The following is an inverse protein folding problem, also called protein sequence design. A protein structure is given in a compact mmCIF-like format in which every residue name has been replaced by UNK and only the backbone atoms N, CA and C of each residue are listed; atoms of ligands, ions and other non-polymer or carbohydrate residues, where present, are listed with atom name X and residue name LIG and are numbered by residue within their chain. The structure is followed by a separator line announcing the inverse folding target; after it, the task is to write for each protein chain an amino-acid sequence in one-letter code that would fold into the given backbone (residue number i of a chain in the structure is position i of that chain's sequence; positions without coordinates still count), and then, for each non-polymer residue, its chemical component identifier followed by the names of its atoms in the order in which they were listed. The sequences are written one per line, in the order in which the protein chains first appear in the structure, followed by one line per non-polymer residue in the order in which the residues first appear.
data_IF_054126098865
#
_entry.id   IF_054126098865
#
_cell.length_a   1.000
_cell.length_b   1.000
_cell.length_c   1.000
_cell.angle_alpha   90.00
_cell.angle_beta   90.00
_cell.angle_gamma   90.00
#
_symmetry.space_group_name_H-M   'P 1'
#
loop_
_entity.id
_entity.type
_entity.pdbx_description
1 polymer ?
#
# COMPACT_ATOMS: atom_id res chain seq x y z
N UNK A 1 3.09 17.84 10.77
CA UNK A 1 1.95 18.14 11.73
C UNK A 1 0.98 19.06 10.88
N UNK A 2 0.09 18.50 10.48
CA UNK A 2 -1.00 19.18 10.22
C UNK A 2 -1.60 19.44 11.38
N UNK A 3 -1.77 21.39 11.51
CA UNK A 3 -2.01 21.70 12.54
C UNK A 3 -3.58 22.12 12.17
N UNK A 4 -4.51 21.47 12.66
CA UNK A 4 -6.26 22.10 12.86
C UNK A 4 -5.91 23.70 13.21
N UNK A 5 -6.02 24.10 12.16
CA UNK A 5 -6.41 25.82 12.02
C UNK A 5 -8.14 25.43 12.25
N UNK A 6 -8.82 26.41 13.44
CA UNK A 6 -9.93 26.35 13.92
C UNK A 6 -11.29 26.11 12.97
N UNK A 7 -11.16 25.33 12.34
CA UNK A 7 -12.57 24.84 11.71
C UNK A 7 -12.44 24.05 11.05
N UNK A 8 -13.36 22.88 11.79
CA UNK A 8 -13.79 21.24 11.39
C UNK A 8 -14.81 22.08 10.25
N UNK A 9 -14.74 21.52 9.42
CA UNK A 9 -15.75 21.96 8.63
C UNK A 9 -16.94 21.08 9.16
N UNK A 10 -18.04 22.45 8.65
CA UNK A 10 -19.10 22.36 9.42
C UNK A 10 -20.11 20.84 8.99
N UNK A 11 -19.61 19.99 8.24
CA UNK A 11 -20.03 18.67 7.19
C UNK A 11 -19.33 17.94 7.63
N UNK A 12 -18.31 17.97 8.52
CA UNK A 12 -17.64 16.53 9.20
C UNK A 12 -17.77 16.06 10.81
N UNK A 13 -17.76 14.86 10.97
CA UNK A 13 -17.90 15.05 12.28
C UNK A 13 -15.99 14.61 13.04
N UNK A 14 -16.12 15.17 14.26
CA UNK A 14 -14.88 14.66 14.92
C UNK A 14 -14.67 13.29 15.24
N UNK A 15 -15.78 12.64 15.27
CA UNK A 15 -15.04 10.61 15.34
C UNK A 15 -14.63 10.51 14.36
N UNK A 16 -15.08 11.20 13.09
CA UNK A 16 -14.66 10.39 11.80
C UNK A 16 -13.54 11.02 11.56
N UNK A 17 -13.12 12.44 12.19
CA UNK A 17 -11.53 12.89 11.94
C UNK A 17 -10.24 11.84 12.22
N UNK A 18 -11.05 11.97 13.25
CA UNK A 18 -10.26 10.91 14.70
C UNK A 18 -9.82 9.46 14.04
N UNK A 19 -10.94 8.75 13.84
CA UNK A 19 -10.60 7.71 13.04
C UNK A 19 -9.67 7.60 12.00
N UNK A 20 -10.33 8.51 11.05
CA UNK A 20 -9.46 8.63 9.50
C UNK A 20 -7.89 8.64 9.76
N UNK A 21 -7.64 9.87 10.53
CA UNK A 21 -6.14 10.19 11.46
C UNK A 21 -5.91 8.68 11.88
N UNK A 22 -6.47 7.76 12.66
CA UNK A 22 -5.81 6.32 13.24
C UNK A 22 -5.57 5.47 12.35
N UNK A 23 -6.21 5.51 10.93
CA UNK A 23 -5.91 4.70 9.91
C UNK A 23 -5.11 5.10 9.11
N UNK A 24 -4.83 6.30 8.49
CA UNK A 24 -3.35 6.70 8.02
C UNK A 24 -2.47 6.75 9.12
N UNK A 25 -2.46 6.41 10.41
CA UNK A 25 -0.97 6.41 11.17
C UNK A 25 -0.69 4.90 10.55
N UNK A 26 -1.76 3.93 10.86
CA UNK A 26 -1.83 2.65 10.83
C UNK A 26 -1.15 2.00 9.73
N UNK A 27 -1.78 2.65 8.88
CA UNK A 27 -1.03 2.50 7.26
C UNK A 27 0.19 2.98 6.78
N UNK A 28 0.83 3.66 7.57
CA UNK A 28 2.30 4.08 7.38
C UNK A 28 3.21 3.66 8.58
N UNK A 29 2.51 3.35 9.76
CA UNK A 29 3.49 2.73 10.67
C UNK A 29 3.22 1.49 10.98
N UNK A 30 2.53 0.38 10.45
CA UNK A 30 2.08 -1.00 10.15
C UNK A 30 1.74 -2.10 8.88
N UNK A 31 1.44 -0.94 8.25
CA UNK A 31 0.70 -1.48 6.84
C UNK A 31 2.19 -1.57 5.72
N UNK A 32 3.17 -0.48 5.64
CA UNK A 32 3.97 -0.23 5.10
C UNK A 32 4.92 -1.62 5.46
N UNK A 33 5.02 -1.47 6.75
CA UNK A 33 6.45 -2.05 7.44
C UNK A 33 6.17 -3.41 7.33
N UNK A 34 4.78 -4.29 7.25
CA UNK A 34 4.43 -5.75 6.59
C UNK A 34 4.62 -5.23 5.33
N UNK A 35 4.29 -4.52 4.52
CA UNK A 35 4.18 -4.85 3.05
C UNK A 35 5.76 -4.99 2.90
N UNK A 36 6.58 -4.52 3.19
CA UNK A 36 8.51 -4.13 2.27
C UNK A 36 8.79 -5.49 2.48
N UNK A 37 8.63 -6.28 3.49
CA UNK A 37 9.12 -7.90 3.85
C UNK A 37 8.70 -8.30 2.87
N UNK A 38 7.54 -8.31 3.19
CA UNK A 38 6.24 -9.38 1.94
C UNK A 38 6.86 -9.16 0.39
N UNK A 39 6.88 -7.74 -0.09
CA UNK A 39 7.93 -8.36 -1.60
C UNK A 39 8.98 -8.23 -2.18
N UNK A 40 10.04 -8.40 -1.07
CA UNK A 40 11.60 -8.74 -0.83
C UNK A 40 11.11 -10.67 -0.14
N UNK A 41 10.47 -11.17 -0.32
CA UNK A 41 10.65 -12.38 0.48
C UNK A 41 11.91 -13.40 -0.46
N UNK A 42 12.01 -13.32 -1.44
CA UNK A 42 12.31 -14.24 -2.49
C UNK A 42 12.67 -13.65 -3.51
N UNK A 43 14.17 -14.15 -3.81
CA UNK A 43 15.02 -13.18 -5.04
C UNK A 43 14.54 -12.83 -6.40
N UNK A 44 13.56 -13.63 -6.75
CA UNK A 44 12.74 -13.34 -8.04
C UNK A 44 11.84 -12.42 -7.42
N UNK A 45 10.71 -12.57 -6.10
CA UNK A 45 9.38 -11.66 -6.17
C UNK A 45 10.44 -10.36 -5.77
N UNK A 46 11.51 -9.98 -5.11
CA UNK A 46 12.43 -8.81 -4.89
C UNK A 46 12.51 -8.23 -6.69
N UNK A 47 13.09 -9.04 -7.83
CA UNK A 47 13.50 -8.55 -8.87
C UNK A 47 12.80 -8.03 -9.72
N UNK A 48 11.10 -8.75 -9.42
CA UNK A 48 9.99 -8.28 -10.05
C UNK A 48 9.38 -7.35 -9.43
N UNK A 49 9.80 -6.63 -8.30
CA UNK A 49 8.73 -5.69 -7.36
C UNK A 49 9.92 -4.43 -8.12
N UNK A 50 10.71 -4.31 -8.26
CA UNK A 50 12.37 -3.77 -8.95
C UNK A 50 11.86 -3.61 -10.30
N UNK A 51 11.49 -4.54 -11.23
CA UNK A 51 10.99 -3.87 -12.67
C UNK A 51 9.49 -3.21 -12.58
N UNK A 52 8.46 -4.05 -11.92
CA UNK A 52 7.76 -2.74 -11.74
C UNK A 52 7.79 -1.27 -11.40
N UNK A 53 8.76 -1.50 -10.32
CA UNK A 53 9.15 -0.03 -9.69
C UNK A 53 9.45 0.84 -11.11
N UNK A 54 10.50 0.17 -11.87
CA UNK A 54 11.21 0.63 -13.01
C UNK A 54 10.15 0.91 -14.16
N UNK A 55 8.75 0.55 -14.33
CA UNK A 55 8.09 0.55 -14.90
C UNK A 55 6.74 1.18 -14.55
N UNK A 56 6.64 1.61 -13.37
CA UNK A 56 5.72 2.62 -13.02
C UNK A 56 6.17 3.72 -12.82
N UNK A 57 7.67 4.00 -12.60
CA UNK A 57 8.53 4.77 -12.26
C UNK A 57 9.09 5.91 -13.53
N UNK A 58 8.65 5.31 -14.69
CA UNK A 58 9.33 5.60 -15.70
C UNK A 58 10.50 5.88 -15.88
N UNK A 59 11.35 4.91 -15.49
CA UNK A 59 12.92 4.93 -15.28
C UNK A 59 13.58 5.16 -16.59
N UNK A 60 12.67 4.34 -17.79
CA UNK A 60 12.84 4.61 -19.19
C UNK A 60 13.69 5.93 -19.86
N UNK A 61 12.56 6.91 -19.01
CA UNK A 61 12.62 8.23 -19.65
C UNK A 61 13.58 8.74 -18.75
N UNK A 62 14.28 8.31 -17.53
CA UNK A 62 14.67 8.95 -16.36
C UNK A 62 16.19 8.65 -16.52
N UNK A 63 16.57 7.11 -16.62
CA UNK A 63 17.82 6.63 -16.54
C UNK A 63 18.35 5.38 -17.97
N UNK A 64 19.73 5.65 -18.56
CA UNK A 64 19.81 4.48 -19.52
C UNK A 64 19.77 3.13 -19.04
N UNK A 65 19.11 2.35 -20.63
CA UNK A 65 18.83 1.27 -20.04
C UNK A 65 20.38 0.25 -19.56
N UNK A 66 21.51 0.81 -19.22
CA UNK A 66 22.36 0.19 -18.76
C UNK A 66 22.37 0.36 -17.28
N UNK A 67 22.39 1.91 -16.69
CA UNK A 67 21.62 2.39 -15.62
C UNK A 67 20.41 1.96 -14.80
N UNK A 68 19.71 1.55 -15.61
CA UNK A 68 17.98 1.11 -15.04
C UNK A 68 18.83 -0.40 -14.56
N UNK A 69 19.14 -1.34 -15.49
CA UNK A 69 19.51 -2.48 -15.19
C UNK A 69 20.43 -3.03 -14.31
N UNK A 70 21.36 -2.28 -13.78
CA UNK A 70 22.23 -1.78 -12.96
C UNK A 70 21.29 -1.35 -11.24
N UNK A 71 20.74 -0.53 -11.44
CA UNK A 71 19.68 -0.10 -10.05
C UNK A 71 18.79 -1.24 -9.92
N UNK A 72 18.32 -1.52 -11.17
CA UNK A 72 17.04 -3.00 -10.68
C UNK A 72 17.85 -4.64 -9.84
N UNK A 73 19.38 -4.61 -10.75
CA UNK A 73 19.88 -5.72 -9.93
C UNK A 73 20.47 -5.60 -9.05
N UNK A 74 21.06 -4.44 -8.99
CA UNK A 74 22.03 -3.93 -7.29
C UNK A 74 21.07 -3.40 -6.08
N UNK A 75 19.92 -3.33 -6.65
CA UNK A 75 18.70 -2.52 -5.51
C UNK A 75 17.78 -3.83 -5.44
N UNK A 76 17.63 -4.81 -5.97
CA UNK A 76 16.91 -6.18 -5.90
C UNK A 76 17.73 -6.82 -4.93
N UNK A 77 19.09 -6.99 -5.34
CA UNK A 77 20.53 -7.71 -4.12
C UNK A 77 20.26 -7.09 -2.61
N UNK A 78 20.47 -5.66 -2.36
CA UNK A 78 20.78 -4.97 -1.39
C UNK A 78 18.92 -5.12 -0.34
N UNK A 79 17.78 -4.93 -1.06
CA UNK A 79 16.88 -5.20 -0.94
C UNK A 79 16.45 -6.71 -0.36
N UNK A 80 17.12 -7.94 -0.56
CA UNK A 80 16.93 -9.28 -0.49
C UNK A 80 17.71 -9.07 0.94
N UNK A 81 19.03 -8.20 1.55
CA UNK A 81 19.72 -8.56 1.98
C UNK A 81 19.01 -7.72 3.43
N UNK A 82 18.48 -6.67 3.13
CA UNK A 82 17.76 -5.70 3.85
C UNK A 82 16.37 -6.26 4.64
N UNK A 83 15.38 -6.84 3.25
CA UNK A 83 14.00 -7.92 3.84
C UNK A 83 14.54 -8.65 4.76
N UNK A 84 15.54 -10.06 4.66
CA UNK A 84 16.34 -10.78 5.76
C UNK A 84 16.61 -10.04 7.32
N UNK A 85 17.24 -8.75 7.07
CA UNK A 85 17.28 -8.28 8.63
C UNK A 85 16.01 -7.45 9.01
N UNK A 86 15.20 -6.82 8.54
CA UNK A 86 13.85 -6.55 8.45
C UNK A 86 12.82 -7.66 9.40
N UNK A 87 12.79 -8.90 8.73
CA UNK A 87 12.40 -9.81 9.18
C UNK A 87 12.74 -10.63 10.74
N UNK A 88 13.72 -10.38 10.50
CA UNK A 88 15.26 -10.59 12.04
C UNK A 88 14.63 -9.42 13.51
N UNK A 89 14.65 -8.37 12.66
CA UNK A 89 14.09 -7.02 13.31
C UNK A 89 12.57 -6.32 14.03
N UNK A 90 12.09 -7.35 13.07
CA UNK A 90 10.29 -7.20 13.45
C UNK A 90 9.67 -8.36 13.82
N UNK A 91 10.53 -8.90 14.25
CA UNK A 91 10.19 -10.46 14.99
C UNK A 91 8.52 -11.05 14.46
N UNK A 92 8.99 -10.70 12.97
CA UNK A 92 7.74 -11.38 11.64
C UNK A 92 7.47 -13.07 12.14
N UNK A 93 6.28 -13.31 11.97
CA UNK A 93 5.79 -14.78 12.53
C UNK A 93 6.76 -15.16 11.18
N UNK A 94 7.17 -16.33 11.03
CA UNK A 94 7.94 -17.55 10.01
C UNK A 94 7.47 -17.44 8.85
N UNK A 95 5.86 -17.08 8.49
CA UNK A 95 5.44 -16.86 7.55
C UNK A 95 5.33 -15.17 7.35
N UNK A 96 5.35 -14.70 6.77
CA UNK A 96 5.45 -12.97 6.43
C UNK A 96 4.36 -12.84 5.61
N UNK A 97 3.90 -13.36 4.84
CA UNK A 97 2.75 -13.53 4.00
C UNK A 97 1.37 -13.38 5.37
N UNK A 98 1.26 -14.19 6.04
CA UNK A 98 0.22 -14.20 7.01
C UNK A 98 0.39 -13.21 7.94
N UNK A 99 1.38 -12.42 8.40
CA UNK A 99 1.58 -10.70 8.96
C UNK A 99 0.32 -10.19 7.99
N UNK A 100 0.74 -10.43 6.68
CA UNK A 100 0.13 -9.02 5.73
C UNK A 100 -1.58 -9.77 5.42
N UNK A 101 -1.50 -10.82 5.55
CA UNK A 101 -3.26 -11.24 5.63
C UNK A 101 -3.58 -10.45 6.57
N UNK A 102 -3.26 -11.05 7.65
CA UNK A 102 -3.65 -10.60 9.05
C UNK A 102 -3.90 -9.06 8.87
N UNK A 103 -3.23 -7.96 8.36
CA UNK A 103 -3.36 -6.87 8.88
C UNK A 103 -4.26 -6.36 7.18
N UNK A 104 -4.78 -6.58 6.44
CA UNK A 104 -5.78 -6.62 5.25
C UNK A 104 -6.79 -7.40 5.81
N UNK A 105 -6.87 -8.04 6.41
CA UNK A 105 -7.97 -8.96 7.30
C UNK A 105 -8.71 -8.00 8.53
N UNK A 106 -7.34 -7.15 9.03
CA UNK A 106 -7.96 -6.24 10.32
C UNK A 106 -8.87 -5.24 9.48
N UNK A 107 -8.37 -4.76 8.72
CA UNK A 107 -8.27 -3.56 7.95
C UNK A 107 -9.71 -3.82 7.26
N UNK A 108 -10.29 -5.02 6.56
CA UNK A 108 -11.54 -5.47 6.05
C UNK A 108 -12.50 -5.58 7.18
N UNK A 109 -11.96 -6.19 8.10
CA UNK A 109 -13.36 -5.70 9.34
C UNK A 109 -13.35 -4.31 10.10
N UNK A 110 -12.89 -3.89 9.77
CA UNK A 110 -12.98 -2.15 10.19
C UNK A 110 -14.34 -1.83 9.17
N UNK A 111 -13.88 -1.74 7.71
CA UNK A 111 -14.43 -1.18 6.74
C UNK A 111 -16.01 -2.22 6.55
N UNK A 112 -15.91 -3.87 6.95
CA UNK A 112 -17.12 -4.26 7.44
C UNK A 112 -18.19 -4.19 8.38
N UNK A 113 -17.68 -3.48 9.62
CA UNK A 113 -18.26 -3.17 11.27
C UNK A 113 -18.41 -1.72 10.23
N UNK A 114 -18.48 -1.08 9.73
CA UNK A 114 -19.01 0.20 9.17
C UNK A 114 -20.46 -0.23 8.44
N UNK A 115 -20.55 -1.40 7.67
CA UNK A 115 -20.99 -1.93 6.89
C UNK A 115 -21.50 -0.71 5.31
N UNK A 116 -20.43 -0.35 5.16
CA UNK A 116 -20.53 1.01 3.99
C UNK A 116 -19.43 0.17 2.87
N UNK A 117 -19.37 0.87 1.66
CA UNK A 117 -18.37 0.63 0.74
C UNK A 117 -16.40 0.65 0.99
N UNK A 118 -16.80 2.02 1.69
CA UNK A 118 -15.49 2.50 1.98
C UNK A 118 -15.69 2.75 4.11
N UNK A 119 -14.78 2.97 4.16
CA UNK A 119 -14.64 3.39 5.99
C UNK A 119 -15.02 4.83 5.73
N UNK A 120 -14.44 5.61 5.12
CA UNK A 120 -15.63 6.91 4.61
C UNK A 120 -16.90 6.93 4.51
N UNK A 121 -17.44 5.79 4.21
CA UNK A 121 -18.67 5.57 3.87
C UNK A 121 -19.48 5.27 2.32
N UNK A 122 -19.73 6.33 1.88
CA UNK A 122 -20.39 6.64 0.55
C UNK A 122 -19.20 6.94 -0.16
N UNK A 123 -18.01 7.98 0.31
CA UNK A 123 -17.12 8.11 -1.03
C UNK A 123 -15.86 7.70 0.32
N UNK A 124 -14.68 7.19 -0.31
CA UNK A 124 -14.18 6.86 0.57
C UNK A 124 -13.10 8.57 1.23
N UNK A 125 -12.35 8.40 2.46
CA UNK A 125 -12.02 9.07 3.31
C UNK A 125 -9.96 8.93 2.93
N UNK A 126 -9.39 10.07 3.70
CA UNK A 126 -8.53 10.07 3.52
C UNK A 126 -7.27 8.83 4.04
N UNK A 127 -8.01 7.97 4.79
CA UNK A 127 -7.46 6.54 5.47
C UNK A 127 -7.90 5.24 4.19
N UNK A 128 -9.22 5.61 3.61
CA UNK A 128 -9.54 4.69 2.67
C UNK A 128 -7.92 4.67 1.49
N UNK A 129 -7.53 5.78 1.04
CA UNK A 129 -6.55 6.82 0.49
C UNK A 129 -5.33 6.09 0.73
N UNK A 130 -4.98 6.30 2.01
CA UNK A 130 -3.43 6.05 2.41
C UNK A 130 -3.37 4.38 2.43
N UNK A 131 -4.28 3.55 2.83
CA UNK A 131 -4.33 2.36 2.45
C UNK A 131 -4.48 1.61 0.94
N UNK A 132 -5.07 2.85 0.52
CA UNK A 132 -4.99 2.14 -1.26
C UNK A 132 -3.93 2.57 -1.72
N UNK A 133 -3.00 3.88 -1.44
CA UNK A 133 -2.00 4.06 -2.27
C UNK A 133 -0.73 3.42 -1.45
N UNK A 134 -0.96 2.79 -0.14
CA UNK A 134 0.24 1.71 0.24
C UNK A 134 -0.10 0.30 -0.62
N UNK A 135 -1.10 -0.15 -1.09
CA UNK A 135 -1.60 -1.19 -1.54
C UNK A 135 -1.19 -1.28 -3.33
N UNK A 136 -1.20 -0.03 -3.63
CA UNK A 136 -1.49 0.01 -5.17
C UNK A 136 0.26 0.27 -5.41
N UNK A 137 1.12 0.15 -4.29
CA UNK A 137 2.30 0.45 -4.83
C UNK A 137 3.30 -0.78 -4.78
N UNK A 138 2.49 -2.17 -4.40
CA UNK A 138 3.05 -3.65 -4.92
C UNK A 138 1.86 -4.04 -6.20
N UNK A 139 0.95 -3.28 -6.59
CA UNK A 139 -0.17 -4.48 -7.63
C UNK A 139 0.55 -5.09 -8.48
N UNK A 140 1.71 -4.70 -9.14
CA UNK A 140 2.06 -5.31 -9.98
C UNK A 140 3.05 -6.47 -9.62
N UNK A 141 3.25 -6.98 -7.97
CA UNK A 141 3.67 -7.77 -7.84
C UNK A 141 3.07 -9.03 -7.38
N UNK A 142 3.69 -10.09 -7.32
CA UNK A 142 3.33 -12.00 -6.98
C UNK A 142 2.51 -11.84 -5.47
N UNK A 143 3.05 -10.57 -4.45
CA UNK A 143 2.95 -10.86 -3.35
C UNK A 143 1.16 -10.09 -3.18
N UNK A 144 0.68 -9.12 -4.60
CA UNK A 144 -0.07 -8.66 -4.15
C UNK A 144 -1.21 -9.61 -4.92
N UNK A 145 -0.78 -10.62 -6.05
CA UNK A 145 -2.00 -11.55 -6.51
C UNK A 145 -1.90 -12.80 -5.17
N UNK A 146 -1.25 -12.98 -4.12
CA UNK A 146 -1.16 -13.77 -3.48
C UNK A 146 -2.12 -13.40 -2.47
N UNK A 147 -2.22 -11.82 -2.38
CA UNK A 147 -2.92 -11.40 -0.98
C UNK A 147 -4.49 -11.35 -1.84
N UNK A 148 -4.46 -11.33 -3.03
CA UNK A 148 -6.24 -10.79 -3.36
C UNK A 148 -6.76 -12.52 -3.37
N UNK A 149 -5.52 -13.28 -3.87
CA UNK A 149 -6.00 -14.92 -3.71
C UNK A 149 -6.39 -15.39 -1.72
N UNK A 150 -5.91 -14.88 -1.26
CA UNK A 150 -6.25 -15.26 0.34
C UNK A 150 -6.68 -14.19 1.08
N UNK A 151 -7.24 -13.34 0.51
CA UNK A 151 -7.96 -12.04 1.83
C UNK A 151 -9.49 -11.48 0.54
N UNK A 152 -10.12 -10.86 1.22
CA UNK A 152 -11.31 -10.54 0.56
C UNK A 152 -11.16 -9.27 0.36
N UNK A 153 -9.57 -8.54 0.63
CA UNK A 153 -9.56 -7.23 0.18
C UNK A 153 -9.67 -6.50 -1.53
N UNK A 154 -9.94 -7.78 -2.37
CA UNK A 154 -10.25 -7.21 -3.82
C UNK A 154 -11.37 -6.96 -3.94
N UNK A 155 -12.29 -6.85 -3.04
CA UNK A 155 -13.40 -6.02 -2.76
C UNK A 155 -13.88 -4.98 -2.49
N UNK A 156 -12.73 -4.42 -1.94
CA UNK A 156 -12.45 -2.95 -1.55
C UNK A 156 -11.40 -2.58 -2.51
N UNK A 157 -10.79 -3.20 -2.77
CA UNK A 157 -9.79 -2.23 -3.78
C UNK A 157 -9.97 -1.86 -5.01
N UNK A 158 -10.90 -3.05 -5.90
CA UNK A 158 -11.29 -2.48 -7.11
C UNK A 158 -12.17 -1.32 -7.02
N UNK A 159 -13.30 -1.00 -6.38
CA UNK A 159 -13.74 0.30 -6.54
C UNK A 159 -12.76 1.23 -6.02
N UNK A 160 -12.16 0.96 -5.41
CA UNK A 160 -11.02 1.94 -4.74
C UNK A 160 -10.71 2.34 -6.05
N UNK A 161 -9.80 1.84 -6.53
CA UNK A 161 -9.39 1.95 -7.54
C UNK A 161 -9.64 2.37 -8.93
N UNK A 162 -11.16 2.13 -9.14
CA UNK A 162 -11.97 2.66 -10.06
C UNK A 162 -12.07 4.15 -9.74
N UNK A 163 -12.76 4.50 -8.32
CA UNK A 163 -12.68 5.88 -8.07
C UNK A 163 -11.58 7.22 -8.16
N UNK A 164 -10.43 6.29 -7.57
CA UNK A 164 -9.19 7.24 -7.90
C UNK A 164 -8.59 7.30 -9.52
N UNK A 165 -9.05 6.44 -10.14
CA UNK A 165 -8.90 6.43 -11.76
C UNK A 165 -9.81 7.56 -12.46
N UNK A 166 -11.08 7.39 -11.78
CA UNK A 166 -12.37 8.00 -12.36
C UNK A 166 -12.20 9.37 -11.76
N UNK A 167 -11.05 10.41 -10.68
CA UNK A 167 -11.12 10.91 -10.41
C UNK A 167 -9.53 11.60 -10.53
N UNK A 168 -8.87 11.22 -10.87
CA UNK A 168 -7.19 11.58 -11.60
C UNK A 168 -7.44 12.70 -12.71
N UNK A 169 -7.15 14.18 -11.92
CA UNK A 169 -7.22 14.78 -12.93
C UNK A 169 -6.88 14.32 -14.28
N UNK A 170 -7.81 14.92 -15.33
CA UNK A 170 -7.32 14.86 -16.64
C UNK A 170 -5.88 15.80 -17.17
N UNK A 171 -5.12 14.97 -17.72
CA UNK A 171 -3.86 15.74 -18.60
C UNK A 171 -4.16 16.78 -19.53
N UNK A 172 -4.15 18.17 -19.02
CA UNK A 172 -4.27 18.56 -20.77
C UNK A 172 -3.04 18.57 -21.04
N UNK A 173 -3.60 18.03 -22.77
CA UNK A 173 -2.46 17.81 -23.28
C UNK A 173 -2.44 18.50 -24.51
#
# INVERSE_FOLDING_TARGET
FIMFNDEIPKNRNKEELEEERKWRKWADSVLVHTLSPNVYRTRAEAFQAFHWFSEVGEWDRLFSSWERNLIVYAGAYAMLIIGKRLKKRHNLKDDVRQSLYDECNYWMKAVQKKNTPFLGGKQPNLGDLAVYGVLSSIEGCDAFQDLLENTKIGNWYWPMKQLVQSNTGVVIT
#
